data_IF_473842081370
#
_entry.id   IF_473842081370
#
_cell.length_a   1.000
_cell.length_b   1.000
_cell.length_c   1.000
_cell.angle_alpha   90.00
_cell.angle_beta   90.00
_cell.angle_gamma   90.00
#
_symmetry.space_group_name_H-M   'P 1'
#
loop_
_entity.id
_entity.type
_entity.pdbx_description
1 polymer ?
#
# COMPACT_ATOMS: atom_id res chain seq x y z
N UNK A 1 19.35 20.31 7.14
CA UNK A 1 18.83 18.64 7.66
C UNK A 1 18.53 18.05 5.94
N UNK A 2 19.52 17.00 5.53
CA UNK A 2 19.23 16.09 4.59
C UNK A 2 18.24 14.82 5.17
N UNK A 3 17.41 14.52 4.53
CA UNK A 3 16.77 12.99 4.49
C UNK A 3 17.73 12.08 4.57
N UNK A 4 17.64 11.31 5.57
CA UNK A 4 18.16 9.92 5.33
C UNK A 4 17.84 8.63 4.86
N UNK A 5 18.26 8.27 4.35
CA UNK A 5 17.72 6.49 3.55
C UNK A 5 19.11 5.90 4.09
N UNK A 6 18.47 4.31 3.92
CA UNK A 6 19.11 3.28 4.40
C UNK A 6 18.39 1.98 2.90
N UNK A 7 19.24 1.65 2.75
CA UNK A 7 19.14 0.48 1.85
C UNK A 7 18.63 -1.17 2.76
N UNK A 8 17.97 -1.60 2.72
CA UNK A 8 17.10 -3.16 2.62
C UNK A 8 17.33 -4.23 1.81
N UNK A 9 18.62 -4.80 2.06
CA UNK A 9 18.32 -6.14 1.51
C UNK A 9 17.42 -7.20 1.77
N UNK A 10 16.02 -8.13 0.68
CA UNK A 10 15.45 -9.30 1.45
C UNK A 10 15.10 -9.96 0.68
N UNK A 11 14.61 -11.22 0.48
CA UNK A 11 14.40 -12.51 0.04
C UNK A 11 12.64 -12.10 -0.82
N UNK A 12 12.07 -12.01 -1.91
CA UNK A 12 10.58 -12.09 -2.22
C UNK A 12 10.22 -12.79 -3.25
N UNK A 13 9.69 -14.03 -3.08
CA UNK A 13 9.51 -14.42 -4.63
C UNK A 13 10.44 -15.47 -5.22
N UNK A 14 11.37 -15.64 -4.53
CA UNK A 14 12.94 -16.66 -5.07
C UNK A 14 13.76 -15.75 -5.52
N UNK A 15 13.36 -13.88 -5.72
CA UNK A 15 14.31 -12.73 -5.67
C UNK A 15 14.52 -12.26 -4.63
N UNK A 16 15.95 -11.77 -5.02
CA UNK A 16 16.31 -10.58 -3.98
C UNK A 16 16.65 -8.97 -4.17
N UNK A 17 15.78 -8.36 -3.75
CA UNK A 17 15.33 -7.07 -3.60
C UNK A 17 16.43 -5.89 -2.73
N UNK A 18 16.60 -5.30 -3.31
CA UNK A 18 17.24 -3.61 -2.90
C UNK A 18 16.28 -2.56 -2.55
N UNK A 19 15.78 -2.43 -1.18
CA UNK A 19 14.59 -1.29 -1.51
C UNK A 19 15.14 -0.30 -0.42
N UNK A 20 15.45 0.84 -1.10
CA UNK A 20 15.62 2.30 -0.60
C UNK A 20 14.32 2.64 0.09
N UNK A 21 14.52 2.89 1.93
CA UNK A 21 13.41 3.69 2.64
C UNK A 21 14.42 4.57 3.25
N UNK A 22 13.19 5.08 4.04
CA UNK A 22 14.12 6.44 5.39
C UNK A 22 14.92 5.54 6.19
N UNK A 23 15.82 5.91 6.56
CA UNK A 23 16.77 5.48 7.79
C UNK A 23 15.90 4.99 9.50
N UNK A 24 14.85 6.35 9.47
CA UNK A 24 14.33 6.22 11.13
C UNK A 24 12.77 7.02 10.27
N UNK A 25 12.00 6.72 10.81
CA UNK A 25 10.52 7.74 10.87
C UNK A 25 10.91 8.63 11.74
N UNK A 26 11.70 8.67 13.12
CA UNK A 26 11.66 9.81 14.09
C UNK A 26 13.12 10.53 13.28
N UNK A 27 13.76 10.54 12.22
CA UNK A 27 14.37 11.45 11.96
C UNK A 27 13.35 13.01 11.13
N UNK A 28 12.69 13.94 11.98
CA UNK A 28 11.85 14.83 11.72
C UNK A 28 12.39 15.81 12.54
N UNK A 29 12.22 16.71 11.55
CA UNK A 29 13.30 18.36 12.13
C UNK A 29 12.85 18.96 12.68
N UNK A 30 12.95 19.90 13.47
CA UNK A 30 12.37 20.79 14.51
C UNK A 30 11.25 21.41 13.61
N UNK A 31 10.31 21.57 14.43
CA UNK A 31 9.18 22.72 13.87
C UNK A 31 9.41 24.19 12.61
N UNK A 32 10.47 24.30 12.89
CA UNK A 32 11.36 25.53 11.70
C UNK A 32 11.46 24.59 10.78
N UNK A 33 12.25 24.15 10.80
CA UNK A 33 12.50 22.97 9.44
C UNK A 33 11.74 22.29 8.66
N UNK A 34 10.26 21.82 9.53
CA UNK A 34 9.09 21.14 9.02
C UNK A 34 8.45 22.03 8.29
N UNK A 35 8.48 23.30 8.28
CA UNK A 35 7.77 24.15 7.17
C UNK A 35 8.64 24.33 5.91
N UNK A 36 9.64 23.94 6.40
CA UNK A 36 10.74 24.39 4.90
C UNK A 36 11.23 23.17 4.03
N UNK A 37 11.00 21.84 5.09
CA UNK A 37 11.66 20.74 4.24
C UNK A 37 10.50 19.64 3.80
N UNK A 38 9.75 19.85 4.67
CA UNK A 38 7.85 18.93 4.41
C UNK A 38 7.26 18.80 3.65
N UNK A 39 7.11 20.60 3.50
CA UNK A 39 6.31 20.86 1.92
C UNK A 39 7.12 20.31 0.67
N UNK A 40 8.46 20.26 0.47
CA UNK A 40 9.31 20.20 -0.62
C UNK A 40 9.09 18.86 -1.00
N UNK A 41 9.13 18.10 0.54
CA UNK A 41 9.70 16.65 -0.02
C UNK A 41 8.38 15.41 0.69
N UNK A 42 7.24 16.20 1.00
CA UNK A 42 5.96 15.29 1.20
C UNK A 42 4.83 15.89 0.49
N UNK A 43 4.74 17.26 0.59
CA UNK A 43 3.86 18.59 -0.31
C UNK A 43 3.01 18.97 0.83
N UNK A 44 2.81 20.20 1.04
CA UNK A 44 1.76 20.96 1.43
C UNK A 44 0.30 20.25 1.87
N UNK A 45 -0.28 19.23 1.41
CA UNK A 45 -1.19 18.32 1.73
C UNK A 45 -1.77 17.48 2.14
N UNK A 46 -0.12 17.11 2.47
CA UNK A 46 0.51 15.58 3.52
C UNK A 46 0.13 15.61 4.96
N UNK A 47 -1.00 15.61 5.92
CA UNK A 47 -0.42 15.70 7.40
C UNK A 47 1.05 15.40 7.85
N UNK A 48 1.78 16.24 8.52
CA UNK A 48 2.87 15.98 8.72
C UNK A 48 2.88 14.73 9.96
N UNK A 49 1.84 14.01 10.63
CA UNK A 49 1.97 12.95 10.90
C UNK A 49 1.76 11.76 10.36
N UNK A 50 1.97 11.66 9.15
CA UNK A 50 1.77 10.92 7.75
C UNK A 50 2.99 11.05 6.81
N UNK A 51 4.04 12.39 7.01
CA UNK A 51 5.42 11.85 5.82
C UNK A 51 5.84 10.80 6.29
N UNK A 52 6.13 10.56 7.53
CA UNK A 52 7.49 8.94 7.07
C UNK A 52 6.94 7.80 7.03
N UNK A 53 5.33 7.79 6.78
CA UNK A 53 4.53 6.91 6.77
C UNK A 53 5.05 5.32 5.52
N UNK A 54 4.56 6.50 4.81
CA UNK A 54 5.12 6.36 2.93
C UNK A 54 6.40 5.94 2.53
N UNK A 55 7.29 6.51 3.42
CA UNK A 55 8.92 6.00 3.28
C UNK A 55 9.82 4.70 3.86
N UNK A 56 8.54 3.85 4.50
CA UNK A 56 9.21 2.80 5.47
C UNK A 56 8.69 1.54 4.56
N UNK A 57 9.59 0.53 5.07
CA UNK A 57 9.24 -0.92 4.60
C UNK A 57 8.24 -1.60 5.83
N UNK A 58 7.54 -1.50 5.98
CA UNK A 58 6.43 -2.45 6.94
C UNK A 58 6.38 -3.82 6.68
N UNK A 59 6.29 -4.54 7.95
CA UNK A 59 6.19 -5.51 7.87
C UNK A 59 4.99 -6.15 6.96
N UNK A 60 3.91 -5.75 7.35
CA UNK A 60 2.92 -6.23 6.61
C UNK A 60 2.69 -5.97 4.84
N UNK A 61 3.97 -5.23 4.63
CA UNK A 61 4.06 -4.73 2.92
C UNK A 61 4.86 -6.04 2.26
N UNK A 62 5.94 -6.94 3.30
CA UNK A 62 6.81 -7.55 2.87
C UNK A 62 5.72 -8.80 2.70
N UNK A 63 5.11 -9.35 3.91
CA UNK A 63 4.32 -10.35 3.85
C UNK A 63 2.97 -10.05 2.38
N UNK A 64 2.88 -8.74 2.22
CA UNK A 64 1.91 -8.97 0.81
C UNK A 64 2.72 -9.21 -0.07
N UNK A 65 3.66 -8.54 -0.38
CA UNK A 65 4.77 -8.97 -1.56
C UNK A 65 5.16 -10.29 -1.70
N UNK A 66 4.91 -11.01 -0.73
CA UNK A 66 5.25 -12.56 -0.49
C UNK A 66 4.20 -13.31 -1.02
N UNK A 67 3.31 -12.85 -0.78
CA UNK A 67 1.62 -13.25 -1.26
C UNK A 67 1.86 -13.18 -2.53
N UNK A 68 1.54 -11.71 -3.29
CA UNK A 68 1.38 -11.52 -4.42
C UNK A 68 2.16 -12.39 -5.48
N UNK A 69 3.75 -12.58 -4.79
CA UNK A 69 4.79 -13.31 -5.44
C UNK A 69 4.46 -14.70 -6.15
N UNK A 70 3.38 -15.38 -5.27
CA UNK A 70 2.83 -16.61 -5.43
C UNK A 70 1.95 -16.71 -5.74
N UNK A 71 1.10 -15.86 -6.00
CA UNK A 71 -0.44 -16.06 -6.95
C UNK A 71 -0.13 -15.31 -8.40
N UNK A 72 -1.04 -15.62 -9.43
CA UNK A 72 -1.28 -15.48 -10.81
C UNK A 72 -2.48 -14.08 -11.08
N UNK A 73 -2.07 -13.60 -11.66
CA UNK A 73 -2.70 -12.17 -12.14
C UNK A 73 -3.07 -11.88 -13.55
N UNK A 74 -3.16 -12.83 -14.60
CA UNK A 74 -3.07 -13.07 -16.13
C UNK A 74 -4.35 -12.15 -16.67
N UNK A 75 -3.96 -11.37 -17.35
CA UNK A 75 -5.06 -10.69 -18.05
C UNK A 75 -5.89 -9.58 -17.00
N UNK A 76 -5.52 -9.70 -15.59
CA UNK A 76 -5.94 -8.78 -14.82
C UNK A 76 -5.33 -7.26 -14.44
N UNK A 77 -5.99 -5.97 -14.20
CA UNK A 77 -5.74 -4.64 -13.42
C UNK A 77 -5.35 -4.77 -12.36
N UNK A 78 -4.62 -4.45 -12.14
CA UNK A 78 -4.26 -4.04 -10.68
C UNK A 78 -3.69 -3.27 -10.20
N UNK A 79 -4.72 -2.54 -8.88
CA UNK A 79 -4.03 -1.42 -8.32
C UNK A 79 -3.79 -1.91 -6.80
N UNK A 80 -2.52 -1.21 -6.32
CA UNK A 80 -1.86 -1.05 -4.77
C UNK A 80 -2.61 -0.19 -4.25
N UNK A 81 -3.09 -0.01 -3.13
CA UNK A 81 -3.71 1.17 -2.29
C UNK A 81 -2.68 1.55 -0.91
N UNK A 82 -1.96 2.77 -0.91
CA UNK A 82 -0.79 3.24 0.24
C UNK A 82 0.06 2.41 -0.04
N UNK A 83 0.96 2.84 -0.90
CA UNK A 83 1.76 1.69 -1.95
C UNK A 83 2.78 1.73 -0.81
N UNK A 84 3.50 2.83 -0.29
CA UNK A 84 4.58 3.41 0.65
C UNK A 84 5.38 3.49 -0.27
N UNK A 85 6.88 2.30 -0.42
CA UNK A 85 8.11 1.77 -0.81
C UNK A 85 7.35 1.30 -1.75
N UNK A 86 6.54 0.73 -2.61
CA UNK A 86 5.75 0.09 -2.94
C UNK A 86 6.48 -1.56 -3.29
N UNK A 87 6.62 -2.16 -2.46
CA UNK A 87 7.58 -3.57 -2.67
C UNK A 87 6.55 -4.57 -3.62
N UNK A 88 5.26 -4.36 -3.18
CA UNK A 88 3.74 -5.19 -3.89
C UNK A 88 3.74 -5.06 -5.46
N UNK A 89 4.08 -3.81 -5.70
CA UNK A 89 3.72 -3.15 -7.03
C UNK A 89 5.33 -3.63 -8.05
N UNK A 90 6.31 -3.41 -7.06
CA UNK A 90 7.21 -3.94 -7.71
C UNK A 90 7.77 -5.33 -7.98
N UNK A 91 7.26 -6.08 -7.03
CA UNK A 91 7.33 -7.81 -7.33
C UNK A 91 6.62 -8.52 -8.30
N UNK A 92 5.09 -7.57 -8.56
CA UNK A 92 4.07 -7.56 -9.38
C UNK A 92 4.73 -7.52 -10.64
N UNK A 93 5.24 -6.27 -10.92
CA UNK A 93 5.75 -5.28 -12.27
C UNK A 93 6.91 -6.10 -12.84
N UNK A 94 7.61 -6.64 -11.93
CA UNK A 94 8.71 -7.82 -12.75
C UNK A 94 8.29 -9.13 -13.18
N UNK A 95 7.18 -9.36 -12.82
CA UNK A 95 6.26 -10.63 -13.03
C UNK A 95 5.42 -10.38 -14.37
N UNK A 96 5.52 -9.29 -14.98
CA UNK A 96 4.72 -8.85 -16.33
C UNK A 96 3.60 -8.16 -16.24
N UNK A 97 3.02 -8.46 -14.66
CA UNK A 97 1.54 -8.14 -14.85
C UNK A 97 1.23 -6.43 -14.62
N UNK A 98 0.09 -6.24 -15.00
CA UNK A 98 -0.43 -4.77 -15.31
C UNK A 98 -0.52 -4.40 -13.88
N UNK A 99 0.17 -3.46 -13.14
CA UNK A 99 0.11 -2.89 -12.28
C UNK A 99 0.21 -1.49 -11.58
N UNK A 100 -0.69 -1.03 -10.98
CA UNK A 100 -0.58 0.86 -10.70
C UNK A 100 -0.62 0.71 -9.22
N UNK A 101 0.26 1.60 -9.02
CA UNK A 101 1.10 1.29 -7.66
C UNK A 101 0.07 3.18 -7.02
N UNK A 102 -0.29 3.35 -5.89
CA UNK A 102 -1.28 4.67 -5.57
C UNK A 102 -0.82 4.88 -4.17
N UNK A 103 -0.50 5.76 -3.70
CA UNK A 103 -0.54 6.63 -2.53
C UNK A 103 -0.86 8.01 -2.55
N UNK A 104 -1.31 8.34 -1.26
CA UNK A 104 -2.00 9.95 -0.53
C UNK A 104 -0.77 10.61 -1.03
N UNK A 105 0.69 10.54 -0.34
CA UNK A 105 1.96 11.28 -0.60
C UNK A 105 2.68 11.11 -1.81
N UNK A 106 2.90 11.62 -2.57
CA UNK A 106 3.47 12.03 -3.89
C UNK A 106 5.03 11.38 -3.85
N UNK A 107 5.50 11.50 -2.80
CA UNK A 107 7.02 10.95 -2.56
C UNK A 107 7.41 9.60 -2.38
N UNK A 108 5.90 8.90 -2.53
CA UNK A 108 6.01 7.51 -2.28
C UNK A 108 6.15 6.76 -3.94
N UNK A 109 5.63 7.97 -4.83
CA UNK A 109 5.79 7.90 -6.13
C UNK A 109 7.55 7.74 -6.73
N UNK A 110 8.33 9.05 -5.65
CA UNK A 110 9.84 9.22 -5.93
C UNK A 110 10.34 7.74 -5.77
N UNK A 111 10.49 7.22 -4.32
CA UNK A 111 10.86 5.89 -3.52
C UNK A 111 10.02 4.77 -4.59
N UNK A 112 8.92 4.63 -5.40
CA UNK A 112 8.87 3.56 -6.12
C UNK A 112 9.91 4.04 -7.56
N UNK A 113 10.30 5.11 -7.91
CA UNK A 113 11.15 4.78 -9.36
C UNK A 113 12.47 4.80 -8.94
N UNK A 114 12.97 5.55 -7.97
CA UNK A 114 14.12 4.58 -7.46
C UNK A 114 14.48 3.26 -7.04
N UNK A 115 13.45 2.63 -6.38
CA UNK A 115 13.33 1.32 -5.76
C UNK A 115 13.29 -0.12 -7.40
N UNK A 116 12.50 0.94 -8.43
CA UNK A 116 12.63 0.10 -9.28
C UNK A 116 13.94 0.15 -10.45
N UNK A 117 14.63 1.26 -10.33
CA UNK A 117 15.64 1.30 -10.91
C UNK A 117 16.94 0.33 -10.39
N UNK A 118 16.99 0.55 -8.95
CA UNK A 118 17.54 0.09 -7.92
C UNK A 118 17.56 -1.70 -8.22
N UNK A 119 16.17 -2.34 -8.59
CA UNK A 119 16.44 -3.43 -8.93
C UNK A 119 16.29 -4.10 -11.02
N UNK A 120 16.35 -2.62 -11.11
CA UNK A 120 16.43 -2.94 -12.72
C UNK A 120 15.73 -3.76 -13.55
N UNK A 121 14.27 -3.02 -12.67
CA UNK A 121 12.58 -3.43 -13.56
C UNK A 121 12.36 -2.10 -13.78
N UNK A 122 11.29 -2.04 -15.07
CA UNK A 122 10.19 -1.20 -15.16
C UNK A 122 9.17 -0.36 -13.97
N UNK A 123 9.53 0.85 -13.76
CA UNK A 123 8.67 1.40 -12.45
C UNK A 123 7.04 0.95 -13.26
N UNK A 124 6.02 0.52 -12.05
CA UNK A 124 4.94 0.68 -11.94
C UNK A 124 4.07 2.36 -12.53
N UNK A 125 2.91 2.20 -13.05
CA UNK A 125 2.97 3.70 -12.78
C UNK A 125 2.17 3.94 -11.57
N UNK A 126 2.44 5.16 -11.04
CA UNK A 126 2.53 6.02 -10.25
C UNK A 126 0.65 6.41 -9.80
N UNK A 127 -0.13 6.54 -9.31
CA UNK A 127 -1.06 7.30 -9.32
C UNK A 127 -1.28 8.09 -7.97
N UNK A 128 -1.39 9.00 -7.45
CA UNK A 128 -1.26 10.23 -6.42
C UNK A 128 -3.01 9.83 -6.09
N UNK A 129 -3.66 8.96 -4.52
CA UNK A 129 -5.01 9.08 -4.99
C UNK A 129 -5.06 9.18 -3.26
N UNK A 130 -6.47 10.21 -3.00
CA UNK A 130 -7.27 9.72 -1.77
C UNK A 130 -8.11 9.23 -1.48
N UNK A 131 -8.92 8.55 -1.02
CA UNK A 131 -9.84 7.84 -0.71
C UNK A 131 -10.98 8.47 -0.39
N UNK A 132 -10.59 9.77 0.37
CA UNK A 132 -11.65 10.67 0.41
C UNK A 132 -12.40 11.41 -0.66
N UNK A 133 -11.57 11.82 -1.84
CA UNK A 133 -12.18 12.16 -3.26
C UNK A 133 -11.01 11.80 -4.02
N UNK A 134 -11.50 10.24 -4.20
CA UNK A 134 -11.04 9.34 -5.41
C UNK A 134 -11.82 9.48 -6.96
N UNK A 135 -10.31 9.69 -7.98
CA UNK A 135 -11.12 9.62 -8.93
C UNK A 135 -10.91 8.18 -9.52
N UNK A 136 -11.77 7.56 -9.90
CA UNK A 136 -11.38 6.34 -10.65
C UNK A 136 -12.15 6.16 -11.72
N UNK A 137 -11.12 5.93 -13.45
CA UNK A 137 -11.56 6.19 -14.67
C UNK A 137 -11.85 5.07 -15.11
N UNK A 138 -11.55 3.71 -14.38
CA UNK A 138 -11.53 2.60 -14.98
C UNK A 138 -11.89 1.44 -13.18
N UNK A 139 -12.68 0.30 -13.16
CA UNK A 139 -12.65 -0.26 -12.47
C UNK A 139 -11.47 -1.36 -12.50
N UNK A 140 -11.11 -1.86 -10.79
CA UNK A 140 -9.99 -2.78 -11.67
C UNK A 140 -10.69 -4.23 -10.87
N UNK A 141 -9.42 -5.49 -11.53
CA UNK A 141 -10.06 -6.51 -11.18
C UNK A 141 -9.32 -7.37 -9.58
N UNK A 142 -8.26 -6.50 -9.34
CA UNK A 142 -8.00 -6.49 -8.07
C UNK A 142 -7.30 -5.58 -7.47
N UNK A 143 -7.77 -5.09 -6.39
CA UNK A 143 -7.12 -4.11 -5.28
C UNK A 143 -6.14 -4.78 -3.97
N UNK A 144 -5.29 -3.99 -4.06
CA UNK A 144 -4.41 -5.12 -2.83
C UNK A 144 -3.99 -3.91 -1.60
N UNK A 145 -3.48 -4.24 -0.58
CA UNK A 145 -3.02 -3.17 0.17
C UNK A 145 -2.59 -3.45 1.33
N UNK A 146 -1.62 -2.83 2.21
CA UNK A 146 -0.97 -3.16 2.98
C UNK A 146 -0.82 -2.42 4.17
N UNK A 147 -1.47 -2.15 5.56
CA UNK A 147 -0.88 -1.74 6.94
C UNK A 147 -2.27 -0.27 6.47
N UNK A 148 -3.18 -0.11 5.82
CA UNK A 148 -3.94 0.98 4.95
C UNK A 148 -4.56 1.41 6.32
N UNK A 149 -4.68 0.44 7.33
CA UNK A 149 -6.28 1.03 8.51
C UNK A 149 -6.07 1.83 9.50
N UNK A 150 -4.89 2.50 9.45
CA UNK A 150 -4.06 2.94 10.83
C UNK A 150 -5.17 4.52 11.36
N UNK A 151 -6.23 5.30 10.70
CA UNK A 151 -6.32 6.55 11.45
C UNK A 151 -7.84 5.91 11.47
N UNK A 152 -8.37 6.67 12.25
CA UNK A 152 -9.76 6.26 12.64
C UNK A 152 -10.15 6.80 11.40
N UNK A 153 -11.67 6.25 10.98
CA UNK A 153 -12.41 6.66 9.28
C UNK A 153 -11.52 5.75 8.33
N UNK A 154 -10.61 5.83 8.07
CA UNK A 154 -10.15 4.17 7.06
C UNK A 154 -10.88 3.02 6.79
N UNK A 155 -11.49 2.64 7.77
CA UNK A 155 -12.42 1.53 7.67
C UNK A 155 -13.83 1.71 6.82
N UNK A 156 -13.99 2.90 6.90
CA UNK A 156 -15.50 3.25 6.20
C UNK A 156 -14.20 3.60 4.38
N UNK A 157 -13.83 4.63 5.20
CA UNK A 157 -12.63 5.53 3.13
C UNK A 157 -12.99 4.18 2.13
N UNK A 158 -11.99 3.32 3.21
CA UNK A 158 -11.55 2.10 2.16
C UNK A 158 -12.71 1.43 1.26
N UNK A 159 -13.66 1.32 2.85
CA UNK A 159 -14.79 0.30 1.94
C UNK A 159 -15.48 1.28 1.03
N UNK A 160 -15.78 2.42 0.74
CA UNK A 160 -16.46 3.17 -0.03
C UNK A 160 -15.48 3.05 -1.63
N UNK A 161 -14.29 3.31 -1.26
CA UNK A 161 -13.42 3.27 -2.25
C UNK A 161 -13.43 1.85 -3.00
N UNK A 162 -13.70 0.80 -1.72
CA UNK A 162 -14.25 -0.42 -2.78
C UNK A 162 -15.31 -0.98 -3.89
N UNK A 163 -16.21 -0.18 -3.76
CA UNK A 163 -17.36 0.25 -3.69
C UNK A 163 -17.75 0.23 -5.41
N UNK A 164 -16.53 1.65 -5.14
CA UNK A 164 -16.43 2.51 -6.80
C UNK A 164 -15.53 1.64 -7.30
N UNK A 165 -13.71 1.09 -6.81
CA UNK A 165 -13.12 1.06 -7.67
C UNK A 165 -13.50 -0.25 -7.99
N UNK A 166 -13.53 -1.16 -7.33
CA UNK A 166 -13.47 -2.71 -7.66
C UNK A 166 -14.42 -3.13 -8.57
N UNK A 167 -14.20 -3.69 -9.63
CA UNK A 167 -15.22 -4.84 -10.62
C UNK A 167 -16.19 -5.47 -9.79
N UNK A 168 -17.40 -5.96 -10.25
CA UNK A 168 -18.30 -6.68 -9.73
C UNK A 168 -17.72 -7.73 -9.48
N UNK A 169 -16.97 -8.40 -10.58
CA UNK A 169 -15.96 -10.23 -10.00
C UNK A 169 -14.64 -9.96 -9.39
N UNK A 170 -14.28 -8.43 -8.99
CA UNK A 170 -13.20 -8.50 -8.81
C UNK A 170 -13.16 -8.70 -7.31
N UNK A 171 -11.42 -8.87 -6.98
CA UNK A 171 -11.28 -8.95 -5.43
C UNK A 171 -10.37 -8.23 -4.86
N UNK A 172 -10.53 -7.75 -3.63
CA UNK A 172 -9.68 -7.22 -2.70
C UNK A 172 -8.71 -8.61 -1.63
N UNK A 173 -7.24 -8.05 -1.61
CA UNK A 173 -6.60 -8.54 -1.13
C UNK A 173 -5.80 -7.36 -0.49
N UNK A 174 -5.78 -7.76 1.25
CA UNK A 174 -5.52 -6.55 2.23
C UNK A 174 -4.42 -7.15 3.48
N UNK A 175 -3.27 -6.74 3.71
CA UNK A 175 -2.45 -7.54 5.19
C UNK A 175 -2.64 -6.53 5.81
N UNK A 176 -3.05 -6.75 7.78
CA UNK A 176 -3.28 -6.04 8.18
C UNK A 176 -2.21 -6.57 9.44
N UNK A 177 -1.40 -5.60 10.08
CA UNK A 177 -0.81 -5.79 11.54
C UNK A 177 -1.82 -5.94 12.55
N UNK A 178 -3.21 -6.45 12.83
CA UNK A 178 -3.59 -6.15 13.55
C UNK A 178 -4.25 -4.83 14.47
N UNK A 179 -4.49 -3.89 13.39
CA UNK A 179 -4.64 -2.90 14.27
C UNK A 179 -6.20 -2.47 14.67
N UNK A 180 -6.04 -1.67 15.16
CA UNK A 180 -7.34 -1.84 16.30
C UNK A 180 -8.64 -1.74 15.28
N UNK A 181 -8.91 -0.79 14.00
CA UNK A 181 -9.70 -0.59 13.05
C UNK A 181 -10.11 -1.40 12.31
N UNK A 182 -9.29 -2.88 12.29
CA UNK A 182 -8.98 -3.70 11.12
C UNK A 182 -10.62 -4.96 11.80
N UNK A 183 -11.16 -4.33 13.06
CA UNK A 183 -12.25 -5.42 13.22
C UNK A 183 -13.68 -4.57 12.84
N UNK A 184 -13.31 -3.18 12.96
CA UNK A 184 -14.70 -2.55 12.26
C UNK A 184 -14.58 -2.57 10.82
N UNK A 185 -13.40 -2.73 10.04
CA UNK A 185 -13.37 -3.00 8.52
C UNK A 185 -13.99 -4.07 7.94
N UNK A 186 -14.09 -5.48 8.67
CA UNK A 186 -14.63 -6.92 8.45
C UNK A 186 -16.42 -6.07 8.73
N UNK A 187 -16.47 -5.82 10.14
CA UNK A 187 -18.37 -5.35 9.66
C UNK A 187 -18.66 -4.33 8.97
N UNK A 188 -17.78 -2.96 8.69
CA UNK A 188 -18.25 -2.32 7.44
C UNK A 188 -18.26 -3.09 5.96
N UNK A 189 -17.36 -3.87 6.02
CA UNK A 189 -17.55 -4.22 4.29
C UNK A 189 -18.81 -5.62 4.56
N UNK A 190 -18.86 -6.02 5.82
CA UNK A 190 -19.76 -7.38 5.22
C UNK A 190 -21.75 -6.44 5.40
N UNK A 191 -21.70 -5.07 5.92
CA UNK A 191 -22.64 -4.18 6.36
C UNK A 191 -22.55 -3.41 4.23
N UNK A 192 -21.79 -3.37 3.33
CA UNK A 192 -21.62 -3.08 2.65
C UNK A 192 -21.84 -4.17 1.17
N UNK A 193 -22.38 -5.29 2.07
CA UNK A 193 -22.47 -6.34 1.10
C UNK A 193 -21.15 -6.87 0.48
N UNK A 194 -20.12 -6.77 1.19
CA UNK A 194 -19.09 -8.60 0.44
C UNK A 194 -18.62 -8.97 1.47
N UNK A 195 -18.39 -9.87 0.72
CA UNK A 195 -17.67 -10.94 1.66
C UNK A 195 -16.39 -10.76 2.00
N UNK A 196 -15.87 -11.28 3.30
CA UNK A 196 -14.49 -11.05 3.16
C UNK A 196 -13.88 -12.31 4.44
N UNK A 197 -13.22 -13.21 4.11
CA UNK A 197 -12.58 -14.35 4.32
C UNK A 197 -11.10 -13.73 5.36
N UNK A 198 -11.09 -14.14 6.30
CA UNK A 198 -9.83 -13.52 7.17
C UNK A 198 -8.83 -14.74 7.86
N UNK A 199 -7.49 -14.86 7.12
CA UNK A 199 -6.90 -15.26 7.55
C UNK A 199 -5.64 -15.40 8.43
N UNK A 200 -5.47 -15.87 9.49
CA UNK A 200 -4.13 -15.57 10.09
C UNK A 200 -2.92 -16.34 9.80
N UNK A 201 -1.85 -15.74 9.02
CA UNK A 201 -0.57 -16.47 8.75
C UNK A 201 0.13 -17.23 9.78
N UNK A 202 -0.15 -16.80 10.99
CA UNK A 202 0.81 -17.45 12.26
C UNK A 202 -0.32 -17.23 13.41
N UNK A 203 -0.70 -18.77 14.10
CA UNK A 203 -1.42 -18.83 15.06
C UNK A 203 -0.84 -18.18 16.30
N UNK A 204 -1.71 -17.35 16.69
CA UNK A 204 -1.20 -16.16 18.23
C UNK A 204 -0.75 -14.80 17.59
N UNK A 205 -0.45 -14.71 16.55
CA UNK A 205 -0.09 -13.02 15.99
C UNK A 205 -1.37 -12.34 15.89
N UNK A 206 -1.37 -11.06 15.67
CA UNK A 206 -2.52 -10.65 15.33
C UNK A 206 -2.52 -10.10 13.94
N UNK A 207 -1.47 -10.30 13.04
CA UNK A 207 -1.79 -10.41 11.52
C UNK A 207 -2.36 -10.69 10.68
N UNK A 208 -3.20 -10.23 10.20
CA UNK A 208 -4.68 -10.66 9.34
C UNK A 208 -4.07 -10.31 7.94
N UNK A 209 -4.80 -11.47 7.10
CA UNK A 209 -4.48 -11.62 5.71
C UNK A 209 -6.29 -11.37 5.38
N UNK A 210 -7.16 -10.63 4.86
CA UNK A 210 -8.22 -9.99 4.30
C UNK A 210 -8.03 -10.84 2.57
N UNK A 211 -9.22 -11.35 2.42
CA UNK A 211 -9.41 -11.87 1.52
C UNK A 211 -11.11 -11.57 1.04
N UNK A 212 -11.38 -10.00 0.32
CA UNK A 212 -12.44 -9.44 -0.27
C UNK A 212 -13.14 -9.78 -1.50
N UNK A 213 -14.33 -9.80 -1.80
CA UNK A 213 -15.38 -9.69 -2.98
C UNK A 213 -16.49 -9.07 -2.96
N UNK A 214 -17.14 -8.98 -4.05
CA UNK A 214 -18.65 -9.01 -3.84
C UNK A 214 -19.57 -9.99 -3.91
N UNK A 215 -20.78 -9.84 -3.13
CA UNK A 215 -21.96 -10.43 -3.54
C UNK A 215 -22.06 -10.37 -4.82
N UNK A 216 -22.06 -11.52 -5.07
CA UNK A 216 -22.65 -11.79 -6.40
C UNK A 216 -24.23 -11.80 -6.49
#
# INVERSE_FOLDING_TARGET
MTVEYKLVDLAVGGRFWKIKQLASRDQFPTEVEKESIGERVWGADVPESLWPLSGILWPSGILLAQIVASETYDGMRILEVGCGVALASLVLKSRGYDVIASDYNSFAGELLRENASLNNIPAPQFLKLSWQDPYVDEPYDVIIGSDVLYEPGCANEVCEFLKLALKPSGAALFVDPGRAHVRKFETTLQAAGFKCAVVWPVQGEKTRILRIWKNA
#
